data_IF_702386443031
#
_entry.id   IF_702386443031
#
_cell.length_a   1.000
_cell.length_b   1.000
_cell.length_c   1.000
_cell.angle_alpha   90.00
_cell.angle_beta   90.00
_cell.angle_gamma   90.00
#
_symmetry.space_group_name_H-M   'P 1'
#
loop_
_entity.id
_entity.type
_entity.pdbx_description
1 polymer ?
#
# COMPACT_ATOMS: atom_id res chain seq x y z
N UNK A 1 -10.12 51.47 -35.95
CA UNK A 1 -8.63 51.96 -35.35
C UNK A 1 -8.31 50.95 -34.37
N UNK A 2 -7.64 49.82 -34.27
CA UNK A 2 -6.22 49.88 -34.04
C UNK A 2 -5.84 49.95 -33.00
N UNK A 3 -5.07 49.01 -31.81
CA UNK A 3 -4.09 48.16 -32.23
C UNK A 3 -4.25 46.85 -31.32
N UNK A 4 -3.69 45.96 -30.98
CA UNK A 4 -2.50 45.05 -31.56
C UNK A 4 -1.70 45.15 -30.45
N UNK A 5 -1.21 44.44 -29.83
CA UNK A 5 -0.01 44.77 -28.93
C UNK A 5 0.16 43.03 -28.78
N UNK A 6 1.50 42.47 -29.88
CA UNK A 6 1.89 41.51 -29.61
C UNK A 6 3.27 41.19 -28.97
N UNK A 7 3.55 40.23 -28.34
CA UNK A 7 4.56 39.11 -27.87
C UNK A 7 5.18 39.99 -26.79
N UNK A 8 5.83 38.46 -25.91
CA UNK A 8 7.11 37.75 -25.84
C UNK A 8 7.31 36.89 -25.16
N UNK A 9 7.40 35.31 -25.27
CA UNK A 9 7.83 34.53 -24.66
C UNK A 9 9.51 34.94 -24.97
N UNK A 10 9.87 34.09 -24.13
CA UNK A 10 11.06 33.11 -24.07
C UNK A 10 10.60 31.50 -23.74
N UNK A 11 11.15 30.70 -24.39
CA UNK A 11 12.51 29.74 -24.14
C UNK A 11 12.87 29.58 -22.55
N UNK A 12 12.26 27.90 -22.70
CA UNK A 12 13.19 26.71 -23.37
C UNK A 12 14.22 26.40 -22.22
N UNK A 13 14.05 25.66 -21.30
CA UNK A 13 14.76 24.71 -20.45
C UNK A 13 14.70 23.24 -20.44
N UNK A 14 14.88 22.36 -21.40
CA UNK A 14 15.77 20.74 -21.39
C UNK A 14 16.36 20.89 -20.27
N UNK A 15 16.10 20.11 -19.24
CA UNK A 15 17.12 19.81 -18.32
C UNK A 15 17.19 17.76 -18.49
N UNK A 16 18.06 17.78 -18.49
CA UNK A 16 18.55 15.90 -19.51
C UNK A 16 18.32 14.96 -18.14
N UNK A 17 17.09 13.84 -19.04
CA UNK A 17 17.41 12.36 -17.79
C UNK A 17 18.88 11.79 -17.78
N UNK A 18 19.45 11.66 -16.89
CA UNK A 18 20.27 10.73 -16.64
C UNK A 18 20.64 10.20 -15.09
N UNK A 19 19.99 9.17 -14.47
CA UNK A 19 20.45 8.58 -13.47
C UNK A 19 19.71 7.03 -13.29
N UNK A 20 20.08 6.17 -14.03
CA UNK A 20 20.11 4.81 -13.55
C UNK A 20 20.90 4.41 -12.83
N UNK A 21 20.71 3.99 -11.57
CA UNK A 21 21.74 3.31 -10.73
C UNK A 21 21.50 2.11 -10.15
N UNK A 22 21.98 1.11 -10.90
CA UNK A 22 22.87 -0.37 -10.66
C UNK A 22 22.99 -0.57 -9.56
N UNK A 23 21.56 -1.42 -8.92
CA UNK A 23 22.05 -1.85 -7.43
C UNK A 23 22.71 -3.50 -7.63
N UNK A 24 24.23 -3.42 -6.91
CA UNK A 24 24.88 -4.90 -6.79
C UNK A 24 23.90 -6.52 -6.13
N UNK A 25 24.13 -7.08 -6.48
CA UNK A 25 23.86 -8.55 -5.42
C UNK A 25 24.66 -8.96 -4.18
N UNK A 26 24.07 -8.70 -3.47
CA UNK A 26 24.88 -9.47 -1.90
C UNK A 26 24.67 -11.13 -2.06
N UNK A 27 26.25 -11.57 -2.48
CA UNK A 27 26.19 -12.90 -2.40
C UNK A 27 26.47 -13.11 -0.95
N UNK A 28 25.74 -14.05 -0.27
CA UNK A 28 26.46 -14.96 0.98
C UNK A 28 26.92 -16.12 0.56
N UNK A 29 28.53 -15.84 0.95
CA UNK A 29 29.58 -16.99 1.11
C UNK A 29 28.88 -17.99 2.67
N UNK A 30 28.82 -19.01 2.28
CA UNK A 30 28.73 -20.21 3.25
C UNK A 30 30.38 -20.78 3.47
N UNK A 31 30.87 -20.43 4.41
CA UNK A 31 32.27 -21.10 4.56
C UNK A 31 31.83 -23.06 4.72
N UNK A 32 33.09 -23.85 3.92
CA UNK A 32 33.14 -25.02 4.07
C UNK A 32 34.13 -25.22 5.20
N UNK A 33 33.38 -26.21 6.44
CA UNK A 33 34.21 -26.92 7.42
C UNK A 33 34.90 -27.56 6.65
N UNK A 34 35.98 -28.49 6.32
CA UNK A 34 37.00 -29.77 6.07
C UNK A 34 37.02 -30.83 7.60
N UNK A 35 36.34 -31.28 7.44
CA UNK A 35 36.79 -32.93 8.07
C UNK A 35 36.98 -34.43 7.57
N UNK A 36 38.35 -34.12 7.56
CA UNK A 36 38.56 -35.56 7.08
C UNK A 36 38.63 -37.00 7.85
N UNK A 37 38.24 -37.76 7.36
CA UNK A 37 38.52 -39.24 8.23
C UNK A 37 38.39 -40.49 7.13
N UNK A 38 39.22 -40.71 6.11
CA UNK A 38 39.64 -42.29 6.02
C UNK A 38 38.56 -43.22 6.29
N UNK A 39 38.74 -43.91 4.72
CA UNK A 39 37.78 -45.39 4.53
C UNK A 39 38.57 -46.62 5.31
N UNK A 40 37.47 -47.47 5.50
CA UNK A 40 37.73 -48.86 6.35
C UNK A 40 36.86 -49.48 5.84
N UNK A 41 37.18 -50.75 4.88
CA UNK A 41 36.01 -51.65 3.93
C UNK A 41 36.09 -52.93 5.41
N UNK A 42 34.33 -53.66 5.81
CA UNK A 42 34.01 -54.40 6.02
C UNK A 42 32.86 -54.88 5.18
N UNK A 43 32.72 -56.41 6.03
CA UNK A 43 32.09 -57.18 4.89
C UNK A 43 30.20 -57.26 4.62
N UNK A 44 29.70 -57.63 3.55
CA UNK A 44 28.19 -57.78 4.13
C UNK A 44 27.62 -59.09 4.73
N UNK A 45 27.05 -58.68 6.04
CA UNK A 45 26.09 -59.63 6.54
C UNK A 45 24.67 -60.02 5.81
N UNK A 46 23.67 -60.98 6.09
CA UNK A 46 22.86 -61.56 5.35
C UNK A 46 21.59 -60.39 5.35
N UNK A 47 20.64 -60.98 4.18
CA UNK A 47 19.74 -60.07 4.23
C UNK A 47 18.66 -61.10 5.24
N UNK A 48 18.30 -59.64 5.84
CA UNK A 48 17.08 -59.11 6.68
C UNK A 48 15.98 -59.42 5.78
N UNK A 49 14.99 -59.26 5.46
CA UNK A 49 13.34 -59.29 5.00
C UNK A 49 12.97 -57.60 5.92
N UNK A 50 12.80 -56.46 5.25
CA UNK A 50 12.37 -55.90 6.13
C UNK A 50 11.32 -55.41 5.57
N UNK A 51 9.99 -55.81 5.51
CA UNK A 51 8.74 -55.79 5.81
C UNK A 51 8.27 -54.05 5.57
N UNK A 52 8.17 -53.41 4.34
CA UNK A 52 7.63 -52.05 4.36
C UNK A 52 6.60 -51.59 5.38
N UNK A 53 6.86 -50.76 6.64
CA UNK A 53 5.91 -50.39 7.17
C UNK A 53 4.42 -49.56 6.39
N UNK A 54 3.15 -49.81 6.35
CA UNK A 54 2.38 -49.11 5.38
C UNK A 54 1.91 -47.79 5.63
N UNK A 55 2.42 -47.49 6.59
CA UNK A 55 1.77 -46.03 7.50
C UNK A 55 3.39 -44.83 7.00
N UNK A 56 4.09 -45.23 6.30
CA UNK A 56 5.45 -44.76 6.38
C UNK A 56 5.16 -44.20 4.52
N UNK A 57 4.45 -44.83 3.92
CA UNK A 57 4.04 -44.40 2.47
C UNK A 57 2.67 -43.43 1.93
N UNK A 58 1.99 -43.54 2.65
CA UNK A 58 1.14 -42.11 2.89
C UNK A 58 1.52 -40.90 2.96
N UNK A 59 2.72 -40.35 3.55
CA UNK A 59 3.01 -39.41 2.90
C UNK A 59 4.00 -38.15 1.95
N UNK A 60 4.11 -39.38 1.34
CA UNK A 60 4.83 -38.86 -0.16
C UNK A 60 3.71 -38.24 -0.96
N UNK A 61 4.20 -36.81 -1.19
CA UNK A 61 3.73 -36.13 -2.23
C UNK A 61 2.32 -35.92 -2.48
N UNK A 62 1.32 -35.51 -1.78
CA UNK A 62 0.55 -34.43 -2.42
C UNK A 62 1.04 -33.23 -3.24
N UNK A 63 1.43 -33.32 -4.30
CA UNK A 63 1.60 -32.06 -4.90
C UNK A 63 0.40 -31.83 -5.43
N UNK A 64 -0.10 -30.57 -4.37
CA UNK A 64 -1.11 -30.25 -5.15
C UNK A 64 -0.67 -29.67 -6.81
N UNK A 65 -1.16 -30.39 -7.44
CA UNK A 65 -0.58 -30.04 -8.64
C UNK A 65 -1.68 -29.14 -9.56
N UNK A 66 -0.63 -28.21 -9.64
CA UNK A 66 -1.36 -26.41 -10.31
C UNK A 66 -1.61 -26.86 -11.33
N UNK A 67 -2.89 -26.70 -11.70
CA UNK A 67 -3.12 -27.23 -13.21
C UNK A 67 -3.82 -25.85 -13.31
N UNK A 68 -3.10 -24.49 -14.50
CA UNK A 68 -3.46 -24.27 -15.16
C UNK A 68 -4.46 -24.14 -16.58
N UNK A 69 -5.81 -24.22 -16.59
CA UNK A 69 -6.45 -24.11 -17.94
C UNK A 69 -6.07 -23.00 -18.87
N UNK A 70 -5.42 -22.46 -19.57
CA UNK A 70 -4.69 -21.36 -20.49
C UNK A 70 -5.90 -21.26 -21.69
N UNK A 71 -6.28 -22.25 -21.76
CA UNK A 71 -7.81 -22.05 -23.29
C UNK A 71 -8.81 -21.85 -22.46
N UNK A 72 -9.72 -22.38 -21.28
CA UNK A 72 -10.59 -21.94 -20.98
C UNK A 72 -10.72 -20.28 -20.62
N UNK A 73 -9.15 -20.01 -19.85
CA UNK A 73 -8.67 -18.27 -19.26
C UNK A 73 -9.19 -17.92 -20.87
N UNK A 74 -8.20 -17.93 -21.90
CA UNK A 74 -8.64 -17.46 -23.40
C UNK A 74 -9.83 -17.47 -24.00
N UNK A 75 -10.75 -17.74 -23.63
CA UNK A 75 -11.70 -18.44 -24.17
C UNK A 75 -13.07 -17.03 -23.50
N UNK A 76 -12.69 -17.39 -21.88
CA UNK A 76 -13.69 -16.26 -21.49
C UNK A 76 -13.01 -14.86 -21.37
N UNK A 77 -12.01 -14.47 -21.65
CA UNK A 77 -11.39 -13.43 -21.76
C UNK A 77 -11.42 -12.67 -23.33
N UNK A 78 -11.97 -13.43 -24.30
CA UNK A 78 -12.37 -13.53 -25.64
C UNK A 78 -14.11 -12.79 -25.48
N UNK A 79 -14.21 -13.10 -24.27
CA UNK A 79 -16.14 -13.31 -24.35
C UNK A 79 -16.70 -12.60 -23.52
N UNK A 80 -15.20 -11.70 -23.01
CA UNK A 80 -15.63 -10.69 -22.32
C UNK A 80 -14.70 -9.23 -22.50
N UNK A 81 -14.40 -9.43 -23.56
CA UNK A 81 -13.39 -8.06 -24.33
C UNK A 81 -13.98 -6.79 -23.57
N UNK A 82 -15.37 -6.61 -23.69
CA UNK A 82 -16.27 -5.17 -23.83
C UNK A 82 -16.39 -5.19 -22.24
N UNK A 83 -15.92 -6.19 -21.65
CA UNK A 83 -16.21 -5.53 -19.87
C UNK A 83 -15.60 -5.15 -19.30
N UNK A 84 -14.62 -4.25 -19.90
CA UNK A 84 -13.99 -3.68 -18.63
C UNK A 84 -12.42 -4.06 -18.41
N UNK A 85 -11.37 -3.75 -17.11
CA UNK A 85 -10.73 -4.01 -16.76
C UNK A 85 -10.67 -5.21 -16.07
N UNK A 86 -11.72 -5.47 -15.27
CA UNK A 86 -11.91 -6.36 -14.71
C UNK A 86 -13.28 -6.95 -14.95
N UNK A 87 -13.17 -8.37 -15.26
CA UNK A 87 -14.43 -9.14 -15.59
C UNK A 87 -14.83 -10.32 -14.46
N UNK A 88 -16.58 -10.81 -14.13
CA UNK A 88 -16.62 -11.74 -13.28
C UNK A 88 -16.40 -12.59 -12.71
N UNK A 89 -14.77 -13.03 -12.97
CA UNK A 89 -13.72 -13.52 -12.69
C UNK A 89 -13.37 -12.63 -10.90
N UNK A 90 -13.21 -11.43 -10.74
CA UNK A 90 -12.81 -10.44 -9.67
C UNK A 90 -13.48 -11.39 -8.61
N UNK A 91 -12.82 -11.96 -7.12
CA UNK A 91 -12.41 -12.42 -6.40
C UNK A 91 -13.96 -11.98 -5.37
N UNK A 92 -14.17 -10.78 -4.97
CA UNK A 92 -15.11 -10.24 -4.39
C UNK A 92 -16.30 -9.67 -5.48
N UNK A 93 -17.47 -8.63 -4.38
CA UNK A 93 -18.56 -7.71 -4.94
C UNK A 93 -17.69 -6.35 -4.64
N UNK A 94 -17.46 -6.22 -6.50
CA UNK A 94 -16.80 -5.33 -6.63
C UNK A 94 -17.53 -3.79 -6.79
N UNK A 95 -18.18 -3.86 -6.45
CA UNK A 95 -19.50 -2.61 -6.10
C UNK A 95 -19.34 -2.28 -4.91
N UNK A 96 -18.49 -3.26 -3.59
CA UNK A 96 -18.45 -3.07 -2.42
C UNK A 96 -17.05 -2.82 -2.62
N UNK A 97 -15.89 -2.83 -2.77
CA UNK A 97 -14.57 -2.60 -3.36
C UNK A 97 -14.90 -0.96 -3.71
N UNK A 98 -14.98 -1.16 -4.24
CA UNK A 98 -15.37 0.19 -4.34
C UNK A 98 -16.00 1.60 -3.91
N UNK A 99 -16.83 1.18 -2.81
CA UNK A 99 -17.73 1.75 -2.12
C UNK A 99 -16.57 2.28 -0.59
N UNK A 100 -15.53 0.87 -0.47
CA UNK A 100 -14.79 1.19 0.49
C UNK A 100 -13.75 2.37 0.30
N UNK A 101 -13.54 1.82 -1.05
CA UNK A 101 -12.05 2.38 -1.85
C UNK A 101 -12.35 4.25 -1.69
N UNK A 102 -13.92 4.59 -2.03
CA UNK A 102 -14.45 5.72 -1.88
C UNK A 102 -14.58 6.37 -0.15
N UNK A 103 -14.61 5.47 0.81
CA UNK A 103 -14.80 6.23 2.08
C UNK A 103 -13.18 6.03 2.60
N UNK A 104 -12.21 5.30 2.29
CA UNK A 104 -10.98 5.51 2.06
C UNK A 104 -10.39 7.03 1.65
N UNK A 105 -10.97 7.49 -0.08
CA UNK A 105 -10.08 8.55 -0.49
C UNK A 105 -11.38 9.55 0.21
N UNK A 106 -12.36 9.43 0.75
CA UNK A 106 -12.87 10.77 1.82
C UNK A 106 -11.59 10.95 3.03
N UNK A 107 -11.53 9.69 4.01
CA UNK A 107 -11.12 10.03 5.15
C UNK A 107 -9.32 10.51 4.55
N UNK A 108 -8.50 9.63 3.53
CA UNK A 108 -7.44 10.68 3.27
C UNK A 108 -7.47 12.26 2.45
N UNK A 109 -9.18 12.80 2.14
CA UNK A 109 -9.00 14.15 1.84
C UNK A 109 -9.62 15.14 3.01
N UNK A 110 -10.16 14.30 3.94
CA UNK A 110 -10.14 15.39 5.02
C UNK A 110 -9.02 15.14 6.33
N UNK A 111 -8.01 14.17 5.75
CA UNK A 111 -6.83 14.15 6.92
C UNK A 111 -6.28 15.25 5.80
N UNK A 112 -5.82 15.52 4.79
CA UNK A 112 -5.18 16.23 3.97
C UNK A 112 -5.50 17.66 4.63
N UNK A 113 -6.83 18.09 4.34
CA UNK A 113 -7.26 19.37 4.53
C UNK A 113 -7.45 19.36 6.14
N UNK A 114 -7.15 18.60 7.02
CA UNK A 114 -6.92 18.96 8.51
C UNK A 114 -5.40 19.05 9.07
N UNK A 115 -4.26 18.35 8.47
CA UNK A 115 -2.71 18.61 7.95
C UNK A 115 -2.23 19.51 7.38
N UNK A 116 -3.27 20.29 6.28
CA UNK A 116 -2.73 21.33 5.60
C UNK A 116 -3.12 22.43 6.44
N UNK A 117 -4.92 22.78 6.85
CA UNK A 117 -4.94 23.36 8.49
C UNK A 117 -3.67 23.62 9.09
N UNK A 118 -3.26 22.61 9.77
CA UNK A 118 -2.56 23.00 11.03
C UNK A 118 -0.91 23.30 10.58
N UNK A 119 -0.62 22.56 9.38
CA UNK A 119 0.68 23.23 8.89
C UNK A 119 0.65 24.80 9.33
N UNK A 120 -0.28 24.89 8.42
CA UNK A 120 -0.36 26.51 8.18
C UNK A 120 -0.64 27.35 9.43
N UNK A 121 -1.70 27.22 10.40
CA UNK A 121 -2.16 28.38 10.83
C UNK A 121 -1.80 27.67 12.27
N UNK A 122 -0.30 26.51 12.67
CA UNK A 122 0.33 26.15 13.84
C UNK A 122 1.32 27.79 14.34
N UNK A 123 1.10 27.89 15.37
CA UNK A 123 1.61 29.46 15.73
C UNK A 123 2.16 28.92 17.42
N UNK A 124 3.44 29.04 18.01
CA UNK A 124 4.06 29.15 19.00
C UNK A 124 5.92 28.91 18.92
N UNK A 125 6.23 28.47 19.75
CA UNK A 125 8.18 28.89 19.78
C UNK A 125 8.50 27.30 18.76
N UNK A 126 8.06 26.21 19.05
CA UNK A 126 7.98 25.40 18.83
C UNK A 126 7.52 24.71 17.07
N UNK A 127 6.47 25.94 17.00
CA UNK A 127 5.93 25.51 15.41
C UNK A 127 6.88 24.84 14.22
N UNK A 128 7.88 25.20 14.27
CA UNK A 128 8.70 24.93 13.00
C UNK A 128 9.18 23.88 12.29
N UNK A 129 9.44 22.96 13.70
CA UNK A 129 9.35 21.47 13.08
C UNK A 129 8.13 21.04 12.69
N UNK A 130 7.12 21.18 13.87
CA UNK A 130 5.72 20.62 14.15
C UNK A 130 5.13 21.11 12.48
N UNK A 131 5.15 22.23 12.09
CA UNK A 131 4.22 22.82 10.69
C UNK A 131 5.19 22.27 9.80
N UNK A 132 6.64 21.60 9.86
CA UNK A 132 7.87 20.98 8.53
C UNK A 132 6.55 19.75 8.54
N UNK A 133 6.52 18.53 9.85
CA UNK A 133 6.09 17.67 9.67
C UNK A 133 4.83 17.44 8.62
N UNK A 134 3.57 18.12 9.53
CA UNK A 134 2.24 18.47 8.99
C UNK A 134 2.37 18.74 7.60
N UNK A 135 3.26 19.63 7.28
CA UNK A 135 3.38 19.44 5.46
C UNK A 135 3.59 18.41 4.53
N UNK A 136 4.58 17.98 5.41
CA UNK A 136 5.14 16.17 4.72
C UNK A 136 3.61 15.63 4.68
N UNK A 137 3.18 15.51 5.80
CA UNK A 137 2.00 14.43 5.81
C UNK A 137 0.94 15.06 5.14
N UNK A 138 0.33 16.10 4.94
CA UNK A 138 -0.53 16.53 4.00
C UNK A 138 -0.11 16.18 2.62
N UNK A 139 1.06 16.13 2.28
CA UNK A 139 1.37 15.78 0.63
C UNK A 139 1.22 14.11 0.70
N UNK A 140 1.71 13.26 1.78
CA UNK A 140 1.14 12.13 1.56
C UNK A 140 -0.23 11.72 1.70
N UNK A 141 -1.21 12.30 2.28
CA UNK A 141 -2.34 12.03 2.40
C UNK A 141 -3.12 12.01 1.30
N UNK A 142 -2.38 13.40 0.68
CA UNK A 142 -3.04 13.88 -0.67
C UNK A 142 -2.54 12.87 -1.55
N UNK A 143 -1.62 12.05 -1.73
CA UNK A 143 -1.03 10.90 -2.30
C UNK A 143 -1.70 9.63 -2.22
N UNK A 144 -2.40 9.66 -0.69
CA UNK A 144 -2.53 8.20 -0.74
C UNK A 144 -4.05 8.06 -1.10
N UNK A 145 -5.02 9.48 -1.36
CA UNK A 145 -6.06 9.61 -1.96
C UNK A 145 -6.16 9.54 -2.99
N UNK A 146 -5.30 10.03 -3.84
CA UNK A 146 -4.97 9.93 -5.74
C UNK A 146 -5.07 8.70 -5.69
N UNK A 147 -4.30 7.90 -4.84
CA UNK A 147 -3.77 6.24 -5.22
C UNK A 147 -4.97 5.42 -5.00
N UNK A 148 -5.94 5.82 -4.33
CA UNK A 148 -7.01 5.08 -4.19
C UNK A 148 -7.91 5.69 -5.16
N UNK A 149 -8.07 6.52 -5.12
CA UNK A 149 -9.32 7.33 -6.54
C UNK A 149 -8.76 6.47 -7.74
N UNK A 150 -7.31 6.35 -8.43
CA UNK A 150 -6.68 5.66 -9.31
C UNK A 150 -7.36 4.74 -9.19
N UNK A 151 -7.22 3.44 -8.39
CA UNK A 151 -7.66 2.05 -7.79
C UNK A 151 -9.28 2.19 -8.07
N UNK A 152 -10.13 3.07 -7.67
CA UNK A 152 -11.80 2.83 -8.27
C UNK A 152 -11.42 3.30 -9.48
N UNK A 153 -11.22 4.01 -10.60
CA UNK A 153 -11.24 4.43 -12.03
C UNK A 153 -10.80 2.40 -12.71
N UNK A 154 -9.54 2.52 -12.00
CA UNK A 154 -9.36 1.11 -12.63
C UNK A 154 -10.35 -0.02 -12.52
N UNK A 155 -11.37 -0.02 -11.42
CA UNK A 155 -12.23 -0.77 -11.23
C UNK A 155 -13.44 -0.54 -12.07
N UNK A 156 -13.17 0.18 -12.93
CA UNK A 156 -14.61 0.84 -13.69
C UNK A 156 -15.41 1.61 -12.78
N UNK A 157 -15.54 2.49 -11.94
CA UNK A 157 -16.15 3.56 -11.66
C UNK A 157 -15.48 4.83 -11.28
N UNK A 158 -16.21 5.83 -11.36
CA UNK A 158 -15.69 7.48 -10.94
C UNK A 158 -15.60 7.97 -9.55
N UNK A 159 -14.10 8.03 -8.97
CA UNK A 159 -13.65 8.14 -7.54
C UNK A 159 -14.92 9.63 -6.94
N UNK A 160 -14.94 9.48 -6.03
CA UNK A 160 -16.37 10.15 -5.40
C UNK A 160 -14.92 11.21 -4.89
N UNK A 161 -14.80 12.92 -4.95
CA UNK A 161 -14.22 13.78 -4.03
C UNK A 161 -15.12 15.10 -3.61
N UNK A 162 -16.43 14.68 -3.80
CA UNK A 162 -17.66 15.66 -3.59
C UNK A 162 -17.33 16.07 -2.49
N UNK A 163 -17.24 17.34 -1.93
CA UNK A 163 -17.06 17.87 -0.54
C UNK A 163 -18.23 17.52 0.44
N UNK A 164 -19.32 17.62 -0.32
CA UNK A 164 -20.76 18.05 0.15
C UNK A 164 -20.71 16.39 1.06
N UNK A 165 -20.20 15.14 0.32
CA UNK A 165 -20.34 13.69 0.98
C UNK A 165 -19.09 13.41 2.12
N UNK A 166 -17.75 13.92 1.69
CA UNK A 166 -16.17 13.59 2.29
C UNK A 166 -16.80 13.61 4.03
N UNK A 167 -17.44 14.14 4.74
CA UNK A 167 -17.07 14.64 5.70
C UNK A 167 -18.62 13.13 6.63
N UNK A 168 -18.94 13.02 5.44
CA UNK A 168 -19.92 11.53 5.66
C UNK A 168 -19.63 10.29 5.65
N UNK A 169 -18.39 9.87 5.06
CA UNK A 169 -17.83 8.87 4.56
C UNK A 169 -16.37 8.96 5.03
N UNK A 170 -15.60 10.09 5.40
CA UNK A 170 -14.39 9.65 6.02
C UNK A 170 -14.81 9.02 7.38
N UNK A 171 -13.51 8.12 7.78
CA UNK A 171 -13.27 7.42 8.85
C UNK A 171 -12.76 8.25 10.18
N UNK A 172 -12.61 9.67 9.89
CA UNK A 172 -11.66 10.34 11.06
C UNK A 172 -12.67 11.70 10.72
N UNK A 173 -12.96 12.88 11.57
CA UNK A 173 -13.69 14.19 11.59
C UNK A 173 -12.56 15.08 10.95
N UNK A 174 -12.68 16.25 10.90
CA UNK A 174 -12.46 18.00 10.42
C UNK A 174 -11.94 18.62 11.51
N UNK A 175 -12.14 18.07 12.87
CA UNK A 175 -12.34 18.63 14.02
C UNK A 175 -10.86 19.20 14.48
N UNK A 176 -10.04 20.69 14.50
CA UNK A 176 -9.02 20.87 15.16
C UNK A 176 -9.56 21.87 16.55
N UNK A 177 -8.11 21.77 17.31
CA UNK A 177 -7.92 22.63 18.36
C UNK A 177 -7.58 23.89 18.08
N UNK A 178 -7.52 25.09 18.93
CA UNK A 178 -6.91 26.33 18.57
C UNK A 178 -5.72 26.15 18.35
N UNK A 179 -5.56 27.61 16.96
CA UNK A 179 -4.08 27.23 16.75
C UNK A 179 -3.05 27.65 17.28
N UNK A 180 -3.08 28.16 18.79
CA UNK A 180 -1.89 28.23 19.09
C UNK A 180 -1.78 27.19 20.33
N UNK A 181 -2.51 25.68 20.04
CA UNK A 181 -2.20 24.90 20.75
C UNK A 181 -1.84 23.35 19.94
N UNK A 182 -0.49 23.58 20.19
CA UNK A 182 0.53 22.64 18.93
C UNK A 182 0.34 21.04 19.72
N UNK A 183 0.34 20.99 21.61
CA UNK A 183 0.17 19.85 21.65
C UNK A 183 -1.20 19.02 21.01
N UNK A 184 -2.43 19.80 21.48
CA UNK A 184 -3.45 19.14 21.00
C UNK A 184 -3.67 18.83 19.31
N UNK A 185 -3.16 19.67 18.37
CA UNK A 185 -2.88 19.40 17.70
C UNK A 185 -2.26 18.20 17.17
N UNK A 186 -0.97 17.56 17.73
CA UNK A 186 -0.31 16.56 17.76
C UNK A 186 -0.87 15.39 18.18
N UNK A 187 -2.18 15.49 19.07
CA UNK A 187 -2.61 14.36 20.15
C UNK A 187 -4.19 14.22 19.00
N UNK A 188 -4.37 15.43 18.20
CA UNK A 188 -6.05 15.49 17.95
C UNK A 188 -5.25 14.29 16.12
N UNK A 189 -4.05 14.50 15.32
CA UNK A 189 -3.72 13.91 14.52
C UNK A 189 -3.04 12.45 14.62
N UNK A 190 -2.68 12.50 15.80
CA UNK A 190 -2.16 10.76 16.85
C UNK A 190 -3.49 9.98 17.07
N UNK A 191 -4.64 10.94 17.39
CA UNK A 191 -5.73 10.39 17.28
C UNK A 191 -6.27 9.59 15.58
N UNK A 192 -6.78 10.54 14.66
CA UNK A 192 -6.96 10.38 13.55
C UNK A 192 -5.98 9.14 12.89
N UNK A 193 -4.71 9.17 13.07
CA UNK A 193 -3.78 7.91 12.91
C UNK A 193 -4.45 6.95 13.38
N UNK A 194 -4.51 6.76 14.38
CA UNK A 194 -4.46 5.50 14.93
C UNK A 194 -6.43 4.80 14.35
N UNK A 195 -7.26 6.44 14.21
CA UNK A 195 -7.94 4.97 13.27
C UNK A 195 -7.94 5.18 11.95
N UNK A 196 -7.36 5.73 10.67
CA UNK A 196 -6.48 5.23 10.18
C UNK A 196 -6.37 3.97 10.56
N UNK A 197 -5.10 3.63 10.39
CA UNK A 197 -4.14 2.51 11.26
C UNK A 197 -5.06 1.31 11.22
N UNK A 198 -6.22 1.65 11.93
CA UNK A 198 -7.50 0.22 12.56
C UNK A 198 -7.98 -0.37 11.73
N UNK A 199 -8.25 0.96 10.61
CA UNK A 199 -9.62 0.64 9.96
C UNK A 199 -8.89 0.29 8.42
N UNK A 200 -7.66 0.50 8.12
CA UNK A 200 -6.93 -0.41 6.92
C UNK A 200 -6.69 -1.78 7.65
N UNK A 201 -6.57 -1.97 8.55
CA UNK A 201 -5.53 -3.52 8.93
C UNK A 201 -7.15 -4.07 8.04
N UNK A 202 -8.14 -3.66 8.89
CA UNK A 202 -9.71 -4.28 8.86
C UNK A 202 -10.33 -4.28 7.19
N UNK A 203 -9.85 -3.13 6.48
CA UNK A 203 -9.65 -3.45 4.68
C UNK A 203 -8.99 -4.11 4.42
N UNK A 204 -7.75 -4.44 4.88
CA UNK A 204 -6.87 -5.12 4.45
C UNK A 204 -7.16 -6.83 4.88
N UNK A 205 -7.24 -6.75 5.99
CA UNK A 205 -7.90 -8.53 6.47
C UNK A 205 -9.70 -8.79 5.39
N UNK A 206 -10.42 -7.78 5.09
CA UNK A 206 -11.45 -8.16 4.66
C UNK A 206 -10.95 -8.39 2.70
N UNK A 207 -9.93 -8.14 2.46
CA UNK A 207 -9.31 -7.79 0.82
C UNK A 207 -8.76 -8.90 0.68
N UNK A 208 -8.21 -9.34 1.63
CA UNK A 208 -7.40 -10.72 1.95
C UNK A 208 -6.95 -11.44 0.53
N UNK A 209 -7.18 -12.53 0.04
CA UNK A 209 -6.51 -13.41 -1.31
C UNK A 209 -7.23 -12.98 -2.23
N UNK A 210 -8.21 -12.18 -1.90
CA UNK A 210 -9.54 -12.08 -3.13
C UNK A 210 -9.57 -10.80 -4.36
N UNK A 211 -8.59 -9.88 -3.94
CA UNK A 211 -8.83 -8.75 -4.17
C UNK A 211 -6.71 -8.63 -3.41
N UNK A 212 -5.67 -9.12 -4.34
CA UNK A 212 -4.33 -8.90 -4.21
C UNK A 212 -3.78 -7.75 -4.26
N UNK A 213 -4.42 -7.02 -5.66
CA UNK A 213 -4.28 -5.65 -6.01
C UNK A 213 -4.37 -4.19 -5.47
N UNK A 214 -5.63 -4.51 -4.66
CA UNK A 214 -6.22 -3.69 -4.03
C UNK A 214 -5.96 -3.85 -2.72
N UNK A 215 -5.17 -5.20 -2.08
CA UNK A 215 -4.72 -5.51 -0.89
C UNK A 215 -3.71 -4.85 -0.88
N UNK A 216 -2.72 -4.65 -2.09
CA UNK A 216 -0.86 -4.28 -1.88
C UNK A 216 -1.24 -2.85 -1.83
N UNK A 217 -1.94 -1.98 -2.51
CA UNK A 217 -2.16 -0.68 -2.38
C UNK A 217 -2.23 -0.38 -1.31
N UNK A 218 -3.43 -0.67 -0.17
CA UNK A 218 -3.89 -0.52 1.39
C UNK A 218 -2.85 -0.47 2.36
N UNK A 219 -1.81 -2.13 1.82
CA UNK A 219 -0.67 -2.21 2.63
C UNK A 219 0.35 -1.54 2.41
N UNK A 220 0.25 -0.61 1.52
CA UNK A 220 1.64 0.66 1.58
C UNK A 220 0.87 1.61 1.46
N UNK A 221 -0.17 1.85 1.79
CA UNK A 221 -0.78 3.44 2.47
C UNK A 221 -0.47 3.22 4.02
N UNK A 222 -1.23 1.91 4.35
CA UNK A 222 -0.65 2.07 6.05
C UNK A 222 0.81 1.76 6.57
N UNK A 223 1.30 1.36 5.23
CA UNK A 223 3.16 1.50 6.00
C UNK A 223 2.87 3.01 6.42
N UNK A 224 2.52 3.83 5.30
CA UNK A 224 3.07 5.54 5.67
C UNK A 224 2.07 5.99 6.61
N UNK A 225 0.93 5.24 7.13
CA UNK A 225 0.30 6.02 7.85
C UNK A 225 1.07 5.34 9.33
N UNK A 226 1.70 4.44 9.49
CA UNK A 226 2.04 3.82 10.78
C UNK A 226 3.19 4.77 11.05
N UNK A 227 4.06 5.20 9.86
CA UNK A 227 5.15 6.07 10.16
C UNK A 227 4.62 7.54 10.32
N UNK A 228 3.86 8.01 10.24
CA UNK A 228 3.13 9.46 10.21
C UNK A 228 3.05 9.27 11.60
N UNK A 229 2.21 7.93 12.40
CA UNK A 229 2.05 7.60 14.13
C UNK A 229 3.03 7.78 14.87
N UNK A 230 3.81 7.50 14.01
CA UNK A 230 5.59 7.66 14.65
C UNK A 230 6.26 8.67 14.93
N UNK A 231 6.10 9.51 13.76
CA UNK A 231 6.71 10.66 13.83
C UNK A 231 5.69 11.57 14.76
N UNK A 232 4.39 11.43 14.98
CA UNK A 232 4.02 12.16 15.70
C UNK A 232 4.08 12.00 17.13
N UNK A 233 4.13 10.32 17.70
CA UNK A 233 4.34 10.49 18.57
C UNK A 233 6.06 10.66 19.21
N UNK A 234 6.90 10.45 18.63
CA UNK A 234 8.52 11.13 18.76
C UNK A 234 8.55 12.91 18.68
N UNK A 235 7.14 13.63 18.21
CA UNK A 235 6.71 15.33 18.61
C UNK A 235 6.45 15.49 19.58
N UNK A 236 5.14 14.53 20.43
CA UNK A 236 4.89 14.81 21.32
C UNK A 236 5.52 14.12 22.55
N UNK A 237 7.02 12.90 22.75
CA UNK A 237 7.64 12.02 23.14
C UNK A 237 6.75 11.99 24.38
N UNK A 238 6.08 10.44 23.61
CA UNK A 238 5.34 9.69 24.31
C UNK A 238 6.03 8.16 24.05
#
# INVERSE_FOLDING_TARGET
>A
MIGAGRAHSPAGAELSAAFVGRIPPIGWRCAAIQSSSRSARCPPGPRGEHSPNPRRAERALMSDDFVLDVTKIRDEARRKMEAGPVTDSYGLDKDRVIGILNDVIATEVVCWLRYTRHAISASGIDRAQVSSEFTEHAKEEMQHALRAAERVSQLGADPDFDPASLAQRAHTDYTTPPDNDLKAMLEHNLLAERIVIASYQEIIRWLGEHDPTTRRLMESILEEEEEHADDLVDLIGI
#
